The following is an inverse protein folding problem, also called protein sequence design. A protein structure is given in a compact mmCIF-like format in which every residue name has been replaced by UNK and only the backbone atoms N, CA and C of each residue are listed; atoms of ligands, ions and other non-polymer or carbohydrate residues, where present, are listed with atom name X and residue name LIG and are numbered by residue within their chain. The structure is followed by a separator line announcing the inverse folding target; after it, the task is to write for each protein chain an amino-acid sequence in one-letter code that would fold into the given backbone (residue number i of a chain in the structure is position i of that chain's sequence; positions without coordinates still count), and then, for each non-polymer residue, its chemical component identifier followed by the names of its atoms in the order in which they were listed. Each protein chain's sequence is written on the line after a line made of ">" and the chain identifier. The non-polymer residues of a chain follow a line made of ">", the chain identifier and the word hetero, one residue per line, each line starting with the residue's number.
data_IF_059401189743
#
_entry.id   IF_059401189743
#
_cell.length_a   1.000
_cell.length_b   1.000
_cell.length_c   1.000
_cell.angle_alpha   90.00
_cell.angle_beta   90.00
_cell.angle_gamma   90.00
#
_symmetry.space_group_name_H-M   'P 1'
#
loop_
_entity.id
_entity.type
_entity.pdbx_description
1 polymer ?
#
# COMPACT_ATOMS: atom_id res chain seq x y z
N UNK A 1 -7.21 42.09 12.19
CA UNK A 1 -6.91 41.64 10.68
C UNK A 1 -6.51 40.05 11.06
N UNK A 2 -7.56 39.22 11.14
CA UNK A 2 -6.79 38.02 11.72
C UNK A 2 -6.23 37.15 9.81
N UNK A 3 -5.54 36.91 9.81
CA UNK A 3 -5.12 36.24 8.58
C UNK A 3 -5.16 34.45 8.34
N UNK A 4 -5.60 33.96 8.29
CA UNK A 4 -6.62 32.27 7.69
C UNK A 4 -4.84 31.87 7.57
N UNK A 5 -4.87 30.73 8.46
CA UNK A 5 -4.20 29.70 8.55
C UNK A 5 -5.23 28.50 7.94
N UNK A 6 -5.72 28.35 6.61
CA UNK A 6 -6.22 27.19 5.96
C UNK A 6 -5.18 26.83 5.23
N UNK A 7 -4.05 26.26 5.74
CA UNK A 7 -2.80 25.32 4.75
C UNK A 7 -3.62 24.12 5.02
N UNK A 8 -4.48 23.46 4.24
CA UNK A 8 -4.82 21.78 4.69
C UNK A 8 -3.78 21.21 4.05
N UNK A 9 -3.29 21.13 5.35
CA UNK A 9 -2.09 19.62 5.54
C UNK A 9 -3.30 18.48 4.48
N UNK A 10 -3.00 18.46 3.68
CA UNK A 10 -3.69 17.18 2.70
C UNK A 10 -2.25 15.96 3.66
N UNK A 11 -3.10 14.98 4.61
CA UNK A 11 -2.15 14.07 4.76
C UNK A 11 -1.80 12.98 4.12
N UNK A 12 -0.77 12.76 3.15
CA UNK A 12 -0.35 12.25 1.92
C UNK A 12 -0.56 10.55 2.36
N UNK A 13 -0.79 10.00 3.76
CA UNK A 13 -0.68 8.62 3.88
C UNK A 13 -1.70 8.23 3.07
N UNK A 14 -1.38 7.04 2.16
CA UNK A 14 -2.50 6.87 1.24
C UNK A 14 -3.20 5.81 2.23
N UNK A 15 -4.65 5.62 2.36
CA UNK A 15 -5.46 4.76 3.35
C UNK A 15 -5.31 3.60 2.92
N UNK A 16 -4.47 3.08 3.58
CA UNK A 16 -4.49 0.98 3.03
C UNK A 16 -5.39 1.06 3.41
N UNK A 17 -5.98 0.14 2.31
CA UNK A 17 -6.98 -1.17 1.92
C UNK A 17 -6.84 -2.21 1.97
N UNK A 18 -7.85 -3.46 3.05
CA UNK A 18 -7.30 -4.61 3.28
C UNK A 18 -8.17 -5.20 2.46
N UNK A 19 -6.58 -6.14 1.31
CA UNK A 19 -6.72 -6.36 -0.08
C UNK A 19 -6.68 -7.92 0.48
N UNK A 20 -6.09 -8.23 1.33
CA UNK A 20 -6.46 -9.82 1.90
C UNK A 20 -7.55 -10.80 1.86
N UNK A 21 -8.65 -9.86 2.47
CA UNK A 21 -10.28 -9.95 2.88
C UNK A 21 -10.85 -9.35 1.49
N UNK A 22 -10.49 -8.63 0.58
CA UNK A 22 -11.19 -8.26 -0.44
C UNK A 22 -11.96 -8.90 -1.37
N UNK A 23 -13.39 -8.37 -1.13
CA UNK A 23 -14.65 -8.88 -2.39
C UNK A 23 -14.46 -8.90 -3.85
N UNK A 24 -13.42 -9.53 -4.37
CA UNK A 24 -13.07 -9.12 -5.89
C UNK A 24 -14.23 -9.68 -6.85
N UNK A 25 -15.22 -10.60 -6.76
CA UNK A 25 -16.89 -10.59 -7.41
C UNK A 25 -17.17 -9.07 -7.58
N UNK A 26 -17.50 -8.28 -6.18
CA UNK A 26 -17.77 -7.12 -6.16
C UNK A 26 -16.92 -5.50 -6.72
N UNK A 27 -15.59 -6.08 -6.30
CA UNK A 27 -14.43 -5.26 -7.68
C UNK A 27 -14.48 -5.63 -8.87
N UNK A 28 -14.90 -7.02 -9.19
CA UNK A 28 -15.06 -7.02 -10.49
C UNK A 28 -16.10 -6.63 -11.74
N UNK A 29 -17.65 -6.56 -10.83
CA UNK A 29 -18.43 -5.78 -11.12
C UNK A 29 -18.37 -4.46 -10.85
N UNK A 30 -18.14 -3.60 -10.09
CA UNK A 30 -18.04 -2.35 -9.84
C UNK A 30 -16.94 -1.82 -10.74
N UNK A 31 -15.75 -2.52 -11.09
CA UNK A 31 -14.88 -1.72 -12.40
C UNK A 31 -15.36 -2.06 -13.35
N UNK A 32 -16.12 -2.92 -14.41
CA UNK A 32 -17.24 -3.02 -15.61
C UNK A 32 -18.07 -1.49 -15.18
N UNK A 33 -18.85 -1.86 -14.07
CA UNK A 33 -19.62 -0.38 -14.27
C UNK A 33 -18.88 0.45 -14.33
N UNK A 34 -18.07 1.04 -13.78
CA UNK A 34 -17.16 2.03 -13.82
C UNK A 34 -16.71 2.33 -15.20
N UNK A 35 -16.22 1.50 -15.32
CA UNK A 35 -16.03 1.40 -17.26
C UNK A 35 -16.95 1.93 -17.82
N UNK A 36 -18.22 1.55 -17.85
CA UNK A 36 -19.25 2.31 -18.32
C UNK A 36 -19.68 4.05 -17.96
N UNK A 37 -20.14 4.13 -16.48
CA UNK A 37 -19.82 5.72 -16.06
C UNK A 37 -19.28 6.42 -16.82
N UNK A 38 -17.59 6.20 -16.73
CA UNK A 38 -16.84 7.04 -17.10
C UNK A 38 -16.55 6.99 -18.67
N UNK A 39 -17.61 5.96 -19.38
CA UNK A 39 -17.30 6.04 -20.57
C UNK A 39 -15.57 6.24 -21.63
N UNK A 40 -14.59 5.18 -20.54
CA UNK A 40 -13.72 5.01 -21.35
C UNK A 40 -13.45 4.59 -22.74
N UNK A 41 -12.34 4.61 -23.57
CA UNK A 41 -12.48 4.68 -25.07
C UNK A 41 -11.92 3.66 -25.01
N UNK A 42 -12.40 2.08 -26.03
CA UNK A 42 -11.80 1.18 -26.92
C UNK A 42 -11.20 1.04 -27.36
N UNK A 43 -10.96 2.84 -28.15
CA UNK A 43 -10.30 3.17 -29.49
C UNK A 43 -8.56 3.57 -29.18
N UNK A 44 -8.04 2.52 -30.76
CA UNK A 44 -6.58 3.06 -30.41
C UNK A 44 -6.23 4.49 -30.11
N UNK A 45 -5.45 4.73 -29.12
CA UNK A 45 -5.11 6.38 -28.99
C UNK A 45 -4.29 6.66 -30.07
N UNK A 46 -4.05 7.66 -30.11
CA UNK A 46 -3.38 8.37 -31.69
C UNK A 46 -2.41 10.06 -31.04
N UNK A 47 -2.62 10.01 -30.05
CA UNK A 47 -1.63 11.07 -29.09
C UNK A 47 -1.62 11.26 -27.97
N UNK A 48 -0.53 12.12 -27.48
CA UNK A 48 -0.06 11.83 -25.77
C UNK A 48 -1.11 12.44 -25.24
N UNK A 49 -1.78 13.51 -25.85
CA UNK A 49 -2.93 14.07 -24.74
C UNK A 49 -4.11 12.58 -24.11
N UNK A 50 -4.56 11.81 -25.63
CA UNK A 50 -5.11 10.81 -25.43
C UNK A 50 -5.03 10.11 -24.30
N UNK A 51 -3.44 9.57 -24.40
CA UNK A 51 -3.05 8.82 -22.94
C UNK A 51 -2.67 9.11 -21.74
N UNK A 52 -2.86 10.56 -21.64
CA UNK A 52 -3.01 11.10 -20.52
C UNK A 52 -4.45 10.88 -19.75
N UNK A 53 -5.10 11.44 -20.75
CA UNK A 53 -6.22 11.55 -20.60
C UNK A 53 -6.87 10.04 -20.05
N UNK A 54 -6.61 8.61 -21.22
CA UNK A 54 -7.19 7.71 -20.64
C UNK A 54 -6.64 7.21 -19.33
N UNK A 55 -5.12 6.95 -19.14
CA UNK A 55 -4.14 6.61 -17.97
C UNK A 55 -4.59 7.30 -16.61
N UNK A 56 -5.17 8.55 -16.75
CA UNK A 56 -5.83 9.34 -15.45
C UNK A 56 -7.45 8.92 -15.27
N UNK A 57 -8.48 8.74 -16.20
CA UNK A 57 -9.89 7.87 -16.21
C UNK A 57 -9.72 6.34 -15.57
N UNK A 58 -8.83 5.58 -16.39
CA UNK A 58 -8.58 4.04 -15.94
C UNK A 58 -7.93 4.28 -13.97
N UNK A 59 -7.26 4.93 -14.14
CA UNK A 59 -6.62 5.19 -12.31
C UNK A 59 -7.74 5.38 -11.67
N UNK A 60 -9.12 6.32 -12.30
CA UNK A 60 -9.97 6.33 -11.48
C UNK A 60 -10.83 5.41 -11.26
N UNK A 61 -11.21 4.85 -12.66
CA UNK A 61 -12.19 4.08 -12.32
C UNK A 61 -11.74 2.74 -11.07
N UNK A 62 -10.20 2.30 -11.55
CA UNK A 62 -10.13 1.34 -10.65
C UNK A 62 -9.96 1.85 -8.79
N UNK A 63 -9.67 2.86 -8.42
CA UNK A 63 -9.50 3.59 -6.94
C UNK A 63 -11.24 3.29 -7.13
N UNK A 64 -12.37 3.66 -8.05
CA UNK A 64 -14.01 3.78 -7.52
C UNK A 64 -13.63 2.63 -7.20
N UNK A 65 -13.52 1.38 -8.07
CA UNK A 65 -14.03 0.27 -7.86
C UNK A 65 -13.14 -0.47 -6.95
N UNK A 66 -12.31 -0.09 -6.45
CA UNK A 66 -11.60 -0.11 -4.77
C UNK A 66 -12.48 0.28 -3.34
N UNK A 67 -12.86 1.46 -4.04
CA UNK A 67 -12.99 2.46 -2.50
C UNK A 67 -14.55 1.56 -2.36
N UNK A 68 -15.12 0.93 -3.37
CA UNK A 68 -16.47 0.33 -3.23
C UNK A 68 -16.34 -1.12 -2.55
N UNK A 69 -15.56 -1.51 -3.34
CA UNK A 69 -15.36 -3.36 -2.89
C UNK A 69 -14.75 -3.61 -1.76
N UNK A 70 -13.90 -2.64 -1.09
CA UNK A 70 -12.79 -2.60 -0.35
C UNK A 70 -12.95 -2.16 1.30
N UNK A 71 -12.72 -2.73 2.78
CA UNK A 71 -12.63 -1.93 3.70
C UNK A 71 -11.57 -1.34 3.78
N UNK A 72 -11.17 -0.15 4.12
CA UNK A 72 -10.06 0.71 4.59
C UNK A 72 -9.43 -0.43 5.91
N UNK A 73 -8.26 -0.53 6.18
CA UNK A 73 -7.45 -0.88 7.48
C UNK A 73 -7.52 0.03 8.43
N UNK A 74 -8.39 0.03 9.20
CA UNK A 74 -7.74 0.42 10.96
C UNK A 74 -6.76 -0.01 11.69
N UNK A 75 -5.67 0.07 11.77
CA UNK A 75 -4.28 -0.31 12.49
C UNK A 75 -4.88 0.59 13.91
N UNK A 76 -4.79 -0.17 15.10
CA UNK A 76 -4.64 0.28 16.24
C UNK A 76 -3.53 -0.56 17.05
N UNK A 77 -2.89 0.33 18.33
CA UNK A 77 -2.48 -0.30 19.23
C UNK A 77 -2.53 -1.80 19.91
N UNK A 78 -4.00 -1.73 19.74
CA UNK A 78 -4.43 -3.56 20.43
C UNK A 78 -4.51 -4.28 19.27
N UNK A 79 -4.57 -4.05 17.63
CA UNK A 79 -4.27 -5.02 16.66
C UNK A 79 -3.63 -6.05 16.72
N UNK A 80 -4.20 -7.66 16.62
CA UNK A 80 -2.86 -8.47 16.77
C UNK A 80 -2.98 -9.31 15.59
N UNK A 81 -1.58 -9.62 14.72
CA UNK A 81 -1.55 -10.29 13.53
C UNK A 81 -2.68 -12.29 13.48
N UNK A 82 -2.67 -12.55 14.98
CA UNK A 82 -3.46 -14.14 15.50
C UNK A 82 -4.80 -13.60 15.46
N UNK A 83 -5.17 -12.93 16.03
CA UNK A 83 -6.73 -12.41 15.77
C UNK A 83 -7.47 -12.61 14.68
N UNK A 84 -8.69 -13.24 14.81
CA UNK A 84 -9.48 -14.17 13.68
C UNK A 84 -10.95 -14.04 14.05
N UNK A 85 -11.60 -14.62 13.10
CA UNK A 85 -12.91 -14.81 13.58
C UNK A 85 -13.67 -15.56 14.69
N UNK A 86 -12.91 -16.42 14.50
CA UNK A 86 -13.10 -17.73 15.43
C UNK A 86 -12.51 -17.62 16.89
N UNK A 87 -11.80 -16.23 17.13
CA UNK A 87 -11.22 -15.91 18.47
C UNK A 87 -12.11 -14.83 18.61
N UNK A 88 -13.10 -14.27 17.66
CA UNK A 88 -14.15 -13.15 17.90
C UNK A 88 -15.51 -13.78 18.48
N UNK A 89 -15.54 -14.87 17.83
CA UNK A 89 -17.22 -15.78 18.24
C UNK A 89 -16.66 -16.12 19.60
N UNK A 90 -15.32 -16.96 20.16
CA UNK A 90 -14.95 -17.09 21.32
C UNK A 90 -14.79 -15.58 22.42
N UNK A 91 -14.66 -14.61 21.85
CA UNK A 91 -15.10 -13.22 23.11
C UNK A 91 -16.11 -12.79 22.95
N UNK A 92 -17.01 -13.11 22.18
CA UNK A 92 -18.69 -12.74 22.08
C UNK A 92 -18.96 -13.41 22.98
N UNK A 93 -19.12 -14.75 22.93
CA UNK A 93 -19.80 -15.79 24.32
C UNK A 93 -19.12 -15.35 25.18
N UNK A 94 -17.78 -15.42 25.47
CA UNK A 94 -17.07 -15.17 27.13
C UNK A 94 -17.59 -13.60 27.96
N UNK A 95 -18.08 -12.58 26.35
CA UNK A 95 -18.43 -11.55 26.75
C UNK A 95 -19.91 -11.66 27.52
N UNK A 96 -20.97 -12.34 26.66
CA UNK A 96 -22.23 -12.57 26.81
C UNK A 96 -22.49 -13.30 28.29
N UNK A 97 -21.63 -14.80 28.70
CA UNK A 97 -21.82 -15.50 29.55
C UNK A 97 -21.00 -14.61 30.87
N UNK A 98 -20.03 -13.79 30.84
CA UNK A 98 -19.99 -12.35 31.51
C UNK A 98 -21.33 -11.42 31.83
N UNK A 99 -22.27 -11.38 31.05
CA UNK A 99 -23.14 -9.84 31.12
C UNK A 99 -24.46 -10.71 31.47
N UNK A 100 -24.45 -11.70 31.55
CA UNK A 100 -25.74 -12.70 31.67
C UNK A 100 -26.04 -13.30 33.46
N UNK A 101 -24.09 -12.89 33.67
CA UNK A 101 -23.28 -13.41 35.24
C UNK A 101 -24.06 -12.19 36.27
N UNK A 102 -23.95 -11.22 35.48
CA UNK A 102 -23.80 -10.00 36.01
C UNK A 102 -25.51 -9.58 36.23
N UNK A 103 -26.26 -9.97 35.51
CA UNK A 103 -27.60 -9.81 35.86
C UNK A 103 -28.53 -10.39 37.47
N UNK A 104 -29.30 -10.13 37.63
CA UNK A 104 -30.22 -10.41 38.97
C UNK A 104 -30.69 -11.58 38.58
N UNK A 105 -30.40 -13.07 39.45
CA UNK A 105 -30.56 -14.22 38.85
C UNK A 105 -31.73 -14.22 40.22
N UNK A 106 -32.93 -15.21 39.68
CA UNK A 106 -33.68 -15.70 40.62
C UNK A 106 -33.35 -16.29 42.11
N UNK A 107 -32.13 -17.32 41.88
CA UNK A 107 -31.33 -18.15 42.76
C UNK A 107 -30.34 -17.57 42.88
N UNK A 108 -29.47 -18.07 44.21
CA UNK A 108 -28.24 -18.34 44.37
C UNK A 108 -27.45 -19.42 43.67
N UNK A 109 -28.37 -20.30 43.51
CA UNK A 109 -27.25 -21.89 42.72
C UNK A 109 -27.95 -21.76 41.58
N UNK A 110 -28.19 -20.40 40.25
CA UNK A 110 -28.46 -20.64 39.07
C UNK A 110 -27.28 -19.19 38.84
N UNK A 111 -27.00 -18.25 40.29
CA UNK A 111 -26.13 -17.25 39.97
C UNK A 111 -25.03 -18.04 39.82
N UNK A 112 -24.78 -18.98 40.99
CA UNK A 112 -23.55 -19.66 41.00
C UNK A 112 -22.97 -20.42 39.60
N UNK A 113 -24.14 -21.09 38.74
CA UNK A 113 -24.08 -21.58 37.94
C UNK A 113 -23.60 -20.66 36.88
N UNK A 114 -24.02 -20.01 36.40
CA UNK A 114 -24.15 -18.49 35.42
C UNK A 114 -22.37 -17.83 35.67
N UNK A 115 -22.21 -17.38 37.09
CA UNK A 115 -20.35 -17.46 37.46
C UNK A 115 -19.75 -18.37 36.67
N UNK A 116 -20.37 -19.67 36.93
CA UNK A 116 -19.07 -20.84 36.45
C UNK A 116 -19.31 -20.91 34.70
N UNK A 117 -20.28 -20.76 33.91
CA UNK A 117 -20.29 -20.30 32.80
C UNK A 117 -19.56 -19.20 32.15
N UNK A 118 -19.27 -18.55 33.04
CA UNK A 118 -18.50 -17.22 32.28
C UNK A 118 -17.31 -17.26 33.14
N UNK A 119 -16.80 -18.47 33.65
CA UNK A 119 -15.44 -18.88 34.15
C UNK A 119 -14.69 -19.08 32.91
N UNK A 120 -16.00 -20.76 32.64
CA UNK A 120 -15.77 -21.49 31.66
C UNK A 120 -14.90 -20.99 30.64
N UNK A 121 -16.20 -19.89 29.61
CA UNK A 121 -15.97 -19.26 28.06
C UNK A 121 -15.04 -18.79 28.60
N UNK A 122 -14.67 -17.45 29.46
CA UNK A 122 -13.58 -16.99 29.58
C UNK A 122 -11.79 -17.70 29.52
N UNK A 123 -12.27 -19.06 30.17
CA UNK A 123 -10.62 -20.05 30.09
C UNK A 123 -10.87 -20.63 28.68
N UNK A 124 -12.05 -20.97 28.29
CA UNK A 124 -11.93 -21.01 26.82
C UNK A 124 -11.02 -20.53 25.55
N UNK A 125 -11.71 -18.85 26.04
CA UNK A 125 -11.02 -17.59 24.73
C UNK A 125 -9.57 -17.37 25.47
N UNK A 126 -9.24 -17.08 26.87
CA UNK A 126 -7.92 -16.99 26.84
C UNK A 126 -7.08 -18.26 26.34
N UNK A 127 -7.30 -19.62 26.48
CA UNK A 127 -6.77 -20.74 25.82
C UNK A 127 -6.45 -20.76 24.47
N UNK A 128 -7.70 -20.10 23.69
CA UNK A 128 -7.48 -20.20 22.44
C UNK A 128 -6.71 -19.28 21.72
N UNK A 129 -6.89 -18.00 22.81
CA UNK A 129 -5.78 -16.94 22.34
C UNK A 129 -4.64 -17.05 22.38
N UNK A 130 -4.25 -17.89 23.17
CA UNK A 130 -2.75 -17.98 23.30
C UNK A 130 -2.04 -18.86 22.25
N UNK A 131 -2.79 -20.15 22.11
CA UNK A 131 -2.88 -21.48 21.04
C UNK A 131 -2.50 -20.57 19.81
N UNK A 132 -3.93 -19.75 19.50
CA UNK A 132 -3.24 -18.81 18.15
C UNK A 132 -2.17 -18.28 17.76
N UNK A 133 -1.73 -17.54 19.23
CA UNK A 133 -1.13 -16.70 19.01
C UNK A 133 0.54 -17.85 19.06
N UNK A 134 0.65 -18.76 19.61
CA UNK A 134 1.51 -19.73 19.88
C UNK A 134 1.79 -20.38 18.09
N UNK A 135 0.75 -20.81 17.68
CA UNK A 135 0.86 -21.55 16.21
C UNK A 135 1.01 -20.44 15.29
N UNK A 136 0.44 -18.76 15.54
CA UNK A 136 0.84 -17.97 14.22
C UNK A 136 2.43 -17.48 14.16
N UNK A 137 3.37 -17.70 15.31
CA UNK A 137 4.09 -17.83 15.76
C UNK A 137 5.14 -19.11 15.00
N UNK A 138 4.76 -20.09 15.45
CA UNK A 138 5.58 -21.10 15.02
C UNK A 138 5.62 -21.54 13.35
N UNK A 139 4.61 -21.15 12.79
CA UNK A 139 3.67 -20.91 11.30
C UNK A 139 4.55 -20.21 10.34
N UNK A 140 5.09 -18.78 11.37
CA UNK A 140 5.62 -17.54 11.04
C UNK A 140 7.57 -18.24 11.11
N UNK A 141 7.82 -18.95 12.18
CA UNK A 141 9.53 -19.71 12.15
C UNK A 141 9.27 -20.57 11.41
N UNK A 142 8.68 -21.68 11.03
CA UNK A 142 8.50 -22.68 9.80
C UNK A 142 8.51 -21.88 8.56
N UNK A 143 8.12 -20.69 8.16
CA UNK A 143 8.05 -20.35 6.79
C UNK A 143 9.30 -19.75 6.83
N UNK A 144 10.45 -19.63 8.10
CA UNK A 144 11.70 -18.94 7.10
C UNK A 144 12.83 -20.18 7.14
N UNK A 145 13.74 -19.52 6.08
CA UNK A 145 14.82 -20.58 5.77
C UNK A 145 15.90 -19.98 5.30
N UNK A 146 16.95 -20.36 5.50
CA UNK A 146 18.09 -20.28 5.27
C UNK A 146 18.14 -18.57 6.21
N UNK A 147 18.90 -17.62 5.41
CA UNK A 147 18.94 -16.35 5.88
C UNK A 147 18.34 -15.40 6.73
N UNK A 148 17.20 -16.13 7.11
CA UNK A 148 16.00 -15.69 7.41
C UNK A 148 16.15 -15.48 9.22
N UNK A 149 17.72 -15.80 9.52
CA UNK A 149 17.64 -15.70 11.24
C UNK A 149 17.42 -14.70 11.35
N UNK A 150 18.01 -13.74 10.56
CA UNK A 150 18.11 -11.73 10.80
C UNK A 150 16.87 -11.34 11.01
N UNK A 151 16.19 -11.62 10.76
CA UNK A 151 14.53 -11.50 10.73
C UNK A 151 13.88 -12.05 12.11
N UNK A 152 14.21 -12.77 12.35
CA UNK A 152 14.20 -13.14 13.75
C UNK A 152 14.65 -12.59 15.00
N UNK A 153 16.03 -12.37 15.11
CA UNK A 153 16.58 -11.24 15.39
C UNK A 153 15.90 -9.69 15.93
N UNK A 154 15.54 -8.98 14.54
CA UNK A 154 14.58 -7.83 14.64
C UNK A 154 13.65 -7.92 15.42
N UNK A 155 12.75 -9.47 15.67
CA UNK A 155 11.32 -9.70 16.77
C UNK A 155 12.21 -9.44 18.15
N UNK A 156 13.48 -10.15 18.47
CA UNK A 156 13.75 -9.85 19.79
C UNK A 156 14.49 -8.78 19.74
N UNK A 157 15.75 -8.51 19.78
CA UNK A 157 16.46 -7.11 19.86
C UNK A 157 15.52 -5.98 20.11
N UNK A 158 15.66 -4.91 20.79
CA UNK A 158 15.07 -4.15 21.48
C UNK A 158 14.72 -3.28 20.30
N UNK A 159 13.34 -2.58 19.63
CA UNK A 159 13.24 -1.83 18.15
C UNK A 159 13.75 -0.45 18.82
N UNK A 160 15.20 -0.31 18.16
CA UNK A 160 15.13 1.33 18.43
C UNK A 160 14.30 1.99 17.37
N UNK A 161 13.74 3.31 17.88
CA UNK A 161 12.83 4.33 17.09
C UNK A 161 13.02 4.67 15.89
N UNK A 162 13.33 3.99 15.06
CA UNK A 162 13.95 4.33 13.90
C UNK A 162 13.06 4.94 13.10
N UNK A 163 11.17 4.61 13.43
CA UNK A 163 10.17 5.17 12.71
C UNK A 163 9.97 6.83 13.03
N UNK A 164 11.01 7.44 14.24
CA UNK A 164 10.84 8.84 13.99
C UNK A 164 12.51 9.22 13.83
N UNK A 165 12.40 10.20 12.65
CA UNK A 165 13.55 10.71 12.24
C UNK A 165 13.66 11.93 13.60
N UNK A 166 15.13 11.61 14.58
CA UNK A 166 15.43 12.74 14.83
C UNK A 166 15.56 14.15 15.04
N UNK A 167 15.76 15.33 15.27
CA UNK A 167 16.45 16.40 15.03
C UNK A 167 17.36 16.57 13.90
N UNK A 168 17.43 17.14 12.53
CA UNK A 168 18.07 17.51 11.94
C UNK A 168 19.32 18.58 12.16
N UNK A 169 20.65 18.36 11.68
CA UNK A 169 21.46 19.66 11.98
C UNK A 169 21.38 20.30 10.65
N UNK A 170 21.00 21.77 10.33
CA UNK A 170 21.18 22.03 9.51
C UNK A 170 22.81 22.51 8.99
N UNK A 171 22.85 23.07 7.81
CA UNK A 171 24.19 23.90 7.42
C UNK A 171 24.54 24.77 8.77
N UNK A 172 23.69 25.82 9.39
CA UNK A 172 24.11 26.36 10.43
C UNK A 172 24.34 26.03 11.61
N UNK A 173 24.37 24.83 11.92
CA UNK A 173 24.92 24.02 13.37
C UNK A 173 23.63 24.18 14.33
N UNK A 174 22.41 24.95 13.94
CA UNK A 174 21.54 24.59 14.51
C UNK A 174 20.68 23.47 14.06
N UNK A 175 19.57 22.91 14.78
CA UNK A 175 18.70 22.14 14.91
C UNK A 175 17.59 21.99 14.29
N UNK A 176 17.03 21.49 13.54
CA UNK A 176 15.35 21.27 12.82
C UNK A 176 14.48 21.43 14.26
N UNK A 177 13.34 21.63 14.36
CA UNK A 177 12.14 21.80 14.95
C UNK A 177 10.92 21.37 14.90
N UNK A 178 10.67 21.29 13.40
CA UNK A 178 9.41 21.34 12.80
C UNK A 178 9.50 20.11 11.94
N UNK A 179 8.51 19.09 11.17
CA UNK A 179 8.46 18.19 10.58
C UNK A 179 8.60 18.46 9.08
N UNK A 180 8.10 19.41 8.15
CA UNK A 180 8.53 20.84 7.68
C UNK A 180 9.94 20.69 6.96
N UNK A 181 10.71 21.63 8.18
CA UNK A 181 12.62 21.66 8.17
C UNK A 181 13.19 20.42 7.85
N UNK A 182 12.63 19.65 8.59
CA UNK A 182 13.39 18.13 8.32
C UNK A 182 12.92 17.47 6.85
N UNK A 183 11.91 17.85 6.76
CA UNK A 183 12.27 17.24 5.30
C UNK A 183 12.88 18.14 4.31
N UNK A 184 12.83 19.06 4.40
CA UNK A 184 13.40 20.42 3.70
C UNK A 184 14.54 20.27 3.41
N UNK A 185 15.41 20.34 4.90
CA UNK A 185 16.92 19.83 5.25
C UNK A 185 17.27 18.42 4.33
N UNK A 186 16.79 17.28 4.21
CA UNK A 186 16.63 15.88 3.82
C UNK A 186 16.69 16.19 2.65
N UNK A 187 15.72 16.94 2.07
CA UNK A 187 15.01 17.21 0.07
C UNK A 187 16.58 18.05 -0.20
N UNK A 188 17.05 18.95 0.56
CA UNK A 188 17.97 19.30 -0.06
C UNK A 188 19.42 19.03 -0.45
N UNK A 189 19.53 17.73 1.11
CA UNK A 189 20.86 17.23 1.13
C UNK A 189 20.77 16.08 0.05
N UNK A 190 19.76 15.65 0.12
CA UNK A 190 19.81 14.27 -0.71
C UNK A 190 19.07 13.80 -2.43
N UNK A 191 18.57 15.01 -2.87
CA UNK A 191 18.45 15.66 -3.94
C UNK A 191 18.88 17.04 -4.40
N UNK A 192 19.83 16.97 -4.77
CA UNK A 192 19.92 18.19 -5.23
C UNK A 192 19.47 18.54 -6.40
N UNK A 193 19.20 20.04 -6.41
CA UNK A 193 18.60 20.40 -7.81
C UNK A 193 19.52 20.58 -8.62
N UNK A 194 18.72 19.74 -10.12
CA UNK A 194 19.65 19.10 -11.10
C UNK A 194 19.46 19.93 -11.77
N UNK A 195 20.44 20.93 -12.33
CA UNK A 195 20.33 21.70 -13.50
C UNK A 195 20.19 20.90 -14.55
N UNK A 196 19.14 20.12 -15.37
CA UNK A 196 18.61 19.38 -16.79
C UNK A 196 19.15 20.31 -17.67
N UNK A 197 19.81 21.35 -17.82
CA UNK A 197 20.08 22.39 -18.87
C UNK A 197 18.75 22.91 -19.64
N UNK A 198 18.56 23.48 -20.78
CA UNK A 198 17.71 23.04 -21.68
C UNK A 198 17.68 21.80 -21.77
N UNK A 199 16.08 21.52 -21.99
CA UNK A 199 15.37 20.27 -22.29
C UNK A 199 15.73 19.87 -23.78
N UNK A 200 16.71 18.82 -23.80
CA UNK A 200 17.45 18.55 -25.00
C UNK A 200 16.25 17.86 -25.81
N UNK A 201 15.59 18.44 -26.64
CA UNK A 201 14.72 17.47 -27.50
C UNK A 201 15.42 16.66 -28.11
N UNK A 202 15.52 15.76 -27.19
CA UNK A 202 15.93 14.54 -28.41
C UNK A 202 15.33 14.30 -29.46
N UNK A 203 15.34 14.02 -30.78
CA UNK A 203 15.05 13.60 -31.96
C UNK A 203 14.39 12.05 -31.77
N UNK A 204 13.18 12.35 -31.25
CA UNK A 204 13.19 11.13 -31.12
C UNK A 204 12.60 10.20 -32.50
N UNK A 205 13.88 9.43 -32.75
CA UNK A 205 14.29 8.46 -34.17
C UNK A 205 13.10 7.44 -34.53
N UNK A 206 12.32 7.61 -35.27
CA UNK A 206 11.04 7.31 -35.81
C UNK A 206 10.86 6.23 -36.48
N UNK A 207 12.23 5.74 -35.90
CA UNK A 207 12.68 4.15 -36.23
C UNK A 207 11.68 3.10 -35.29
N UNK A 208 10.61 3.33 -35.90
CA UNK A 208 9.33 1.92 -35.50
C UNK A 208 9.80 0.85 -35.72
N UNK A 209 11.43 0.46 -35.10
CA UNK A 209 12.01 -0.65 -34.23
C UNK A 209 10.97 -1.39 -33.19
N UNK A 210 10.54 -0.75 -32.65
CA UNK A 210 9.74 -1.14 -31.36
C UNK A 210 8.97 -2.29 -31.63
N UNK A 211 8.89 -3.76 -31.08
CA UNK A 211 8.09 -4.51 -31.92
C UNK A 211 6.60 -4.18 -31.41
N UNK A 212 6.13 -4.42 -31.94
CA UNK A 212 4.52 -4.72 -31.32
C UNK A 212 4.39 -5.29 -30.29
N UNK A 213 3.55 -4.70 -28.76
CA UNK A 213 3.70 -5.23 -28.00
C UNK A 213 2.42 -6.03 -27.65
N UNK A 214 2.32 -7.28 -27.41
CA UNK A 214 2.05 -8.27 -27.55
C UNK A 214 1.36 -8.57 -26.10
N UNK A 215 0.31 -8.91 -26.59
CA UNK A 215 -0.92 -9.55 -24.68
C UNK A 215 0.20 -10.56 -23.78
N UNK A 216 0.57 -11.30 -24.33
CA UNK A 216 1.60 -12.03 -23.44
C UNK A 216 2.46 -11.77 -22.85
N UNK A 217 3.18 -10.36 -23.29
CA UNK A 217 4.77 -9.33 -22.51
C UNK A 217 3.53 -9.02 -21.45
N UNK A 218 2.22 -8.13 -21.42
CA UNK A 218 1.76 -7.44 -20.51
C UNK A 218 1.38 -8.28 -19.09
N UNK A 219 0.68 -9.59 -19.51
CA UNK A 219 0.86 -11.08 -18.98
C UNK A 219 2.08 -11.33 -17.82
N UNK A 220 3.15 -11.38 -18.43
CA UNK A 220 4.55 -11.58 -18.01
C UNK A 220 4.52 -10.83 -17.15
N UNK A 221 4.69 -9.55 -17.49
CA UNK A 221 5.36 -8.24 -17.14
C UNK A 221 4.69 -7.71 -15.32
N UNK A 222 3.45 -8.39 -15.27
CA UNK A 222 2.15 -8.09 -14.63
C UNK A 222 2.45 -9.53 -13.35
N UNK A 223 2.41 -10.74 -14.01
CA UNK A 223 2.80 -11.90 -13.26
C UNK A 223 4.08 -11.44 -12.35
N UNK A 224 5.29 -10.97 -13.13
CA UNK A 224 6.44 -10.58 -12.41
C UNK A 224 6.39 -9.62 -11.33
N UNK A 225 5.05 -9.12 -11.04
CA UNK A 225 5.03 -8.27 -10.27
C UNK A 225 4.73 -8.50 -9.09
N UNK A 226 5.43 -8.02 -7.63
CA UNK A 226 5.15 -8.91 -6.70
C UNK A 226 3.34 -7.99 -6.22
N UNK A 227 2.98 -8.96 -5.63
CA UNK A 227 1.59 -8.68 -5.19
C UNK A 227 1.21 -7.86 -4.11
N UNK A 228 2.45 -7.53 -3.26
CA UNK A 228 2.13 -6.44 -2.01
C UNK A 228 3.12 -5.33 -2.05
N UNK A 229 3.57 -5.43 -3.17
CA UNK A 229 4.45 -3.92 -3.76
C UNK A 229 4.15 -3.01 -3.32
N UNK A 230 4.57 -2.27 -2.64
CA UNK A 230 4.19 -1.07 -1.94
C UNK A 230 3.26 0.15 -3.58
N UNK A 231 2.22 0.95 -3.18
CA UNK A 231 1.98 1.30 -4.37
C UNK A 231 2.33 2.48 -4.12
N UNK A 232 1.70 3.82 -5.32
CA UNK A 232 2.23 5.14 -5.40
C UNK A 232 1.15 5.33 -4.09
N UNK A 233 0.91 6.99 -4.66
CA UNK A 233 -0.07 7.97 -4.22
C UNK A 233 -1.44 7.57 -4.54
N UNK A 234 -1.92 7.02 -5.72
CA UNK A 234 -2.38 5.93 -6.18
C UNK A 234 -3.16 4.84 -5.22
N UNK A 235 -2.34 4.31 -3.97
CA UNK A 235 -2.52 3.04 -3.68
C UNK A 235 -2.74 1.95 -4.30
N UNK A 236 -2.93 1.39 -5.60
CA UNK A 236 -2.98 0.38 -6.70
C UNK A 236 -1.96 -0.07 -6.27
N UNK A 237 -2.34 -1.72 -5.72
CA UNK A 237 -0.80 -2.50 -5.74
C UNK A 237 -0.90 -3.22 -6.89
N UNK A 238 0.35 -4.21 -6.81
CA UNK A 238 0.17 -5.22 -7.56
C UNK A 238 -0.78 -6.53 -7.66
N UNK A 239 -1.77 -6.62 -6.10
CA UNK A 239 -2.55 -7.97 -6.49
C UNK A 239 -3.81 -6.82 -7.09
N UNK A 240 -3.71 -5.40 -6.75
CA UNK A 240 -5.32 -4.95 -7.07
C UNK A 240 -5.18 -4.76 -8.42
N UNK A 241 -3.82 -4.40 -9.79
CA UNK A 241 -3.61 -4.52 -10.69
C UNK A 241 -3.66 -6.05 -11.73
N UNK A 242 -3.45 -6.65 -11.03
CA UNK A 242 -3.46 -8.31 -11.66
C UNK A 242 -5.25 -8.81 -11.84
N UNK A 243 -5.66 -7.95 -10.50
CA UNK A 243 -7.31 -8.37 -10.38
C UNK A 243 -7.93 -7.81 -11.34
N UNK A 244 -7.61 -5.94 -11.54
CA UNK A 244 -8.36 -5.44 -12.68
C UNK A 244 -7.67 -6.12 -14.08
N UNK A 245 -6.56 -6.52 -14.11
CA UNK A 245 -6.51 -7.28 -15.43
C UNK A 245 -7.34 -8.73 -16.13
N UNK A 246 -7.45 -8.95 -14.83
CA UNK A 246 -8.68 -10.05 -15.25
C UNK A 246 -9.94 -9.17 -15.68
N UNK A 247 -10.65 -8.70 -15.62
CA UNK A 247 -11.99 -8.20 -16.10
C UNK A 247 -11.43 -8.01 -17.51
N UNK A 248 -12.26 -8.36 -18.31
CA UNK A 248 -12.40 -8.28 -19.44
C UNK A 248 -12.27 -6.43 -20.33
N UNK A 249 -12.78 -5.75 -19.95
CA UNK A 249 -13.33 -4.35 -20.11
C UNK A 249 -12.00 -3.73 -19.58
N UNK A 250 -11.67 -4.16 -18.88
CA UNK A 250 -10.69 -3.23 -18.57
C UNK A 250 -9.24 -3.71 -19.09
N UNK A 251 -9.05 -4.78 -19.17
CA UNK A 251 -7.99 -5.65 -19.83
C UNK A 251 -7.51 -5.37 -21.26
N UNK A 252 -8.82 -4.89 -22.05
CA UNK A 252 -8.47 -4.31 -23.48
C UNK A 252 -7.94 -2.98 -23.51
N UNK A 253 -8.40 -2.18 -22.67
CA UNK A 253 -8.40 -0.90 -22.58
C UNK A 253 -7.06 -0.42 -21.73
N UNK A 254 -6.97 -0.76 -20.86
CA UNK A 254 -5.50 -1.02 -20.25
C UNK A 254 -4.27 -1.23 -21.32
N UNK A 255 -4.65 -2.70 -21.79
CA UNK A 255 -3.62 -3.01 -23.29
C UNK A 255 -3.43 -2.43 -24.22
N UNK A 256 -4.49 -1.40 -24.63
CA UNK A 256 -4.47 -0.18 -25.51
C UNK A 256 -3.77 0.99 -25.39
N UNK A 257 -4.09 1.28 -24.11
CA UNK A 257 -3.14 2.31 -23.04
C UNK A 257 -1.69 2.20 -23.59
N UNK A 258 -1.30 1.16 -22.86
CA UNK A 258 0.07 0.44 -23.00
C UNK A 258 0.74 0.29 -24.60
N UNK A 259 0.26 -0.37 -25.11
CA UNK A 259 0.75 -0.32 -26.38
C UNK A 259 1.16 1.07 -27.23
N UNK A 260 0.00 2.13 -26.59
CA UNK A 260 0.08 3.53 -27.28
C UNK A 260 1.46 3.58 -26.53
N UNK A 261 1.51 3.54 -25.50
CA UNK A 261 2.12 4.08 -24.50
C UNK A 261 4.39 3.85 -25.14
N UNK A 262 4.35 2.51 -25.32
CA UNK A 262 4.95 1.86 -26.39
C UNK A 262 5.47 2.36 -27.86
N UNK A 263 3.84 2.82 -28.07
CA UNK A 263 4.53 3.08 -29.48
C UNK A 263 4.87 4.91 -30.06
N UNK A 264 4.38 5.47 -28.63
CA UNK A 264 4.62 6.68 -28.58
C UNK A 264 6.16 6.95 -28.00
N UNK A 265 6.67 5.98 -27.44
CA UNK A 265 8.10 6.56 -26.42
C UNK A 265 7.58 7.15 -25.19
N UNK A 266 5.65 6.92 -25.00
CA UNK A 266 5.54 8.19 -24.05
C UNK A 266 5.37 7.65 -22.71
N UNK A 267 5.34 8.43 -21.85
CA UNK A 267 5.22 7.84 -20.30
C UNK A 267 4.11 8.69 -19.97
N UNK A 268 2.60 8.71 -19.15
CA UNK A 268 1.87 9.38 -18.98
C UNK A 268 2.36 10.27 -17.90
N UNK A 269 1.49 11.50 -17.62
CA UNK A 269 2.11 12.13 -16.97
C UNK A 269 1.55 12.01 -15.58
N UNK A 270 0.61 11.30 -15.32
CA UNK A 270 -0.11 10.64 -14.28
C UNK A 270 0.86 9.60 -13.50
N UNK A 271 1.41 8.79 -14.20
CA UNK A 271 2.35 8.20 -14.01
C UNK A 271 4.06 8.32 -13.50
N UNK A 272 4.29 9.56 -13.82
CA UNK A 272 5.36 10.54 -13.30
C UNK A 272 5.26 11.04 -12.36
N UNK A 273 4.32 10.45 -11.18
CA UNK A 273 4.02 11.34 -9.96
C UNK A 273 4.78 10.11 -9.12
N UNK A 274 5.57 10.03 -8.12
CA UNK A 274 5.83 9.34 -7.00
C UNK A 274 5.62 10.00 -5.50
N UNK A 275 5.70 9.10 -4.24
CA UNK A 275 6.10 9.61 -3.45
C UNK A 275 7.40 9.30 -3.02
N UNK A 276 8.05 10.06 -2.35
CA UNK A 276 9.72 10.40 -1.49
C UNK A 276 9.44 9.51 -0.29
N UNK A 277 9.63 8.43 -0.08
CA UNK A 277 9.80 7.73 1.55
C UNK A 277 11.53 7.92 1.97
N UNK A 278 11.52 8.26 2.92
CA UNK A 278 12.85 8.55 3.39
C UNK A 278 13.18 7.48 4.59
N UNK A 279 14.55 6.37 4.48
CA UNK A 279 14.63 4.80 5.50
C UNK A 279 15.88 5.76 5.83
N UNK A 280 16.15 5.34 7.42
CA UNK A 280 17.30 5.46 7.88
C UNK A 280 18.31 4.11 7.31
N UNK A 281 20.06 4.77 6.65
CA UNK A 281 20.74 3.78 6.61
C UNK A 281 20.79 3.30 7.59
N UNK A 282 21.16 1.82 7.82
CA UNK A 282 21.52 0.81 9.04
C UNK A 282 22.59 1.28 9.43
N UNK A 283 23.07 1.43 10.74
CA UNK A 283 24.43 1.27 11.26
C UNK A 283 25.21 2.21 10.98
N UNK A 284 24.50 4.09 11.12
CA UNK A 284 24.74 4.96 11.02
C UNK A 284 25.24 5.90 12.77
N UNK A 285 26.27 6.65 12.53
CA UNK A 285 27.00 6.71 13.82
C UNK A 285 26.22 8.07 14.49
N UNK A 286 25.61 8.39 13.38
CA UNK A 286 24.69 9.81 14.14
C UNK A 286 23.49 10.15 12.91
N UNK A 287 22.00 9.82 13.16
CA UNK A 287 21.12 10.60 12.42
C UNK A 287 20.91 12.07 12.45
N UNK A 288 21.08 12.61 13.23
CA UNK A 288 20.38 14.18 12.43
C UNK A 288 21.58 14.37 11.49
N UNK A 289 22.14 13.66 10.81
CA UNK A 289 22.55 14.08 9.35
C UNK A 289 21.67 13.34 8.17
N UNK A 290 21.49 13.72 7.37
CA UNK A 290 20.55 14.27 6.22
C UNK A 290 20.96 12.64 5.45
N UNK A 291 22.88 12.28 5.30
CA UNK A 291 23.06 11.76 4.43
C UNK A 291 23.08 10.19 5.50
N UNK A 292 22.61 10.37 6.46
CA UNK A 292 22.30 8.81 7.30
C UNK A 292 21.29 8.42 6.44
N UNK A 293 20.36 8.64 5.80
CA UNK A 293 18.74 8.27 5.40
C UNK A 293 19.30 8.18 3.43
N UNK A 294 17.87 7.24 3.25
CA UNK A 294 18.08 6.64 1.32
C UNK A 294 16.56 7.11 1.48
N UNK A 295 16.47 8.56 0.45
CA UNK A 295 15.67 8.34 -0.49
C UNK A 295 14.81 7.09 -1.10
N UNK A 296 13.64 6.87 -1.26
CA UNK A 296 13.05 5.95 -2.13
C UNK A 296 11.96 6.86 -2.50
N UNK A 297 11.65 6.41 -4.01
CA UNK A 297 10.88 6.57 -5.00
C UNK A 297 9.52 5.55 -4.70
N UNK A 298 8.33 5.79 -3.98
CA UNK A 298 7.01 4.66 -4.58
C UNK A 298 6.19 5.21 -5.90
N UNK A 299 6.74 4.99 -7.11
CA UNK A 299 5.72 5.16 -8.17
C UNK A 299 4.77 4.16 -8.28
N UNK A 300 3.67 4.41 -8.80
CA UNK A 300 2.42 3.72 -9.51
C UNK A 300 3.08 2.28 -10.03
N UNK A 301 2.17 1.35 -9.94
CA UNK A 301 2.06 0.20 -10.14
C UNK A 301 2.27 0.11 -11.96
N UNK A 302 1.31 0.76 -12.41
CA UNK A 302 1.09 0.94 -14.01
C UNK A 302 2.37 1.67 -14.59
N UNK A 303 2.97 2.32 -13.73
CA UNK A 303 4.03 2.79 -14.42
C UNK A 303 5.21 1.92 -14.39
N UNK A 304 5.53 1.03 -13.00
CA UNK A 304 6.73 -0.10 -12.93
C UNK A 304 6.34 -1.45 -13.92
N UNK A 305 4.77 -1.43 -14.16
CA UNK A 305 4.45 -2.41 -15.46
C UNK A 305 5.01 -1.85 -16.88
N UNK A 306 4.68 -0.82 -17.15
CA UNK A 306 5.35 -0.01 -18.62
C UNK A 306 6.98 0.19 -18.76
N UNK A 307 7.66 0.37 -17.43
CA UNK A 307 8.91 0.22 -17.20
C UNK A 307 9.98 -1.36 -17.20
N UNK A 308 8.71 -2.09 -17.20
CA UNK A 308 9.55 -3.73 -17.29
C UNK A 308 9.59 -3.78 -19.03
N UNK A 309 8.11 -3.42 -19.41
CA UNK A 309 8.09 -3.92 -21.03
C UNK A 309 9.42 -3.20 -21.50
N UNK A 310 9.66 -1.96 -21.25
CA UNK A 310 10.73 -1.27 -22.03
C UNK A 310 12.00 -1.87 -21.40
N UNK A 311 12.32 -2.71 -20.92
CA UNK A 311 13.36 -3.44 -20.18
C UNK A 311 13.41 -5.00 -20.75
N UNK A 312 12.99 -5.25 -21.33
CA UNK A 312 12.66 -6.69 -21.73
C UNK A 312 13.44 -6.79 -23.14
N UNK A 313 13.47 -5.58 -23.63
CA UNK A 313 14.23 -5.50 -24.94
C UNK A 313 15.82 -5.18 -25.32
#
# INVERSE_FOLDING_TARGET
>A
MSQSKNGDEVSTSVKRLNIKNADWEKFDKELSSAIKDFNVHNKTLKSTDQIDDQAKVLEEVVKRAMAKSMKKVKVMKKSKRYWNQELREKLEKALEAKREARQRQPSLALKRQKIEEAKKARKIFDHSLREASTEQWNKYLSSLEGNDIWKILKYINPKSNDTIIPQIRKEDGTLTTTVDEKRHEIWKALLPEIDHGLDREFEIDDDSRWPKLEFDEVDSALADTPNDKAPGDDGITGKVLKMAWLNKDFKERFFKLLQACVKFGYHPKVWRHGIIVVIPKPKKPDYSKPRAYRPISLLKIPSKVLEKLYKKE
#
